data_IF_598456240316
#
_entry.id   IF_598456240316
#
_cell.length_a   1.000
_cell.length_b   1.000
_cell.length_c   1.000
_cell.angle_alpha   90.00
_cell.angle_beta   90.00
_cell.angle_gamma   90.00
#
_symmetry.space_group_name_H-M   'P 1'
#
loop_
_entity.id
_entity.type
_entity.pdbx_description
1 polymer ?
#
# COMPACT_ATOMS: atom_id res chain seq x y z
N UNK A 1 13.12 -18.41 -24.97
CA UNK A 1 12.16 -17.37 -24.62
C UNK A 1 12.41 -16.55 -24.73
N UNK A 2 12.63 -15.18 -25.48
CA UNK A 2 13.14 -14.18 -25.17
C UNK A 2 12.54 -13.28 -24.19
N UNK A 3 12.06 -13.51 -22.58
CA UNK A 3 11.42 -12.61 -22.11
C UNK A 3 11.41 -11.31 -22.58
N UNK A 4 9.89 -10.83 -22.94
CA UNK A 4 10.08 -8.85 -22.51
C UNK A 4 9.93 -8.58 -21.22
N UNK A 5 11.18 -7.48 -20.76
CA UNK A 5 11.45 -7.53 -19.63
C UNK A 5 10.36 -6.86 -18.47
N UNK A 6 9.32 -6.60 -19.23
CA UNK A 6 8.28 -5.75 -18.21
C UNK A 6 7.60 -7.22 -18.13
N UNK A 7 7.12 -8.24 -18.54
CA UNK A 7 6.59 -9.78 -18.28
C UNK A 7 7.14 -10.18 -16.86
N UNK A 8 8.33 -10.32 -16.88
CA UNK A 8 9.17 -10.56 -15.93
C UNK A 8 8.99 -9.46 -14.72
N UNK A 9 8.81 -8.32 -14.99
CA UNK A 9 8.57 -7.31 -13.88
C UNK A 9 7.03 -7.37 -13.12
N UNK A 10 6.02 -7.68 -14.29
CA UNK A 10 4.65 -8.14 -13.88
C UNK A 10 4.91 -9.56 -12.81
N UNK A 11 5.38 -10.49 -12.94
CA UNK A 11 5.49 -11.36 -12.11
C UNK A 11 6.37 -11.32 -10.85
N UNK A 12 7.52 -10.44 -11.42
CA UNK A 12 8.16 -10.36 -9.83
C UNK A 12 7.32 -9.22 -8.94
N UNK A 13 6.98 -8.36 -9.76
CA UNK A 13 5.50 -7.65 -8.80
C UNK A 13 4.86 -8.13 -7.66
N UNK A 14 3.68 -9.11 -8.60
CA UNK A 14 2.82 -10.16 -7.57
C UNK A 14 3.62 -10.76 -6.99
N UNK A 15 4.82 -11.79 -7.15
CA UNK A 15 5.68 -12.39 -6.13
C UNK A 15 5.89 -11.43 -4.94
N UNK A 16 6.24 -10.15 -5.42
CA UNK A 16 6.99 -10.04 -4.43
C UNK A 16 5.62 -9.06 -3.35
N UNK A 17 4.66 -8.69 -4.13
CA UNK A 17 3.47 -8.36 -3.16
C UNK A 17 2.68 -9.03 -2.03
N UNK A 18 2.32 -10.28 -3.43
CA UNK A 18 1.62 -10.95 -2.06
C UNK A 18 2.84 -12.34 -1.59
N UNK A 19 4.26 -12.29 -1.24
CA UNK A 19 5.02 -12.22 -0.63
C UNK A 19 5.17 -11.11 1.08
N UNK A 20 4.96 -10.17 1.06
CA UNK A 20 4.84 -8.96 1.71
C UNK A 20 3.82 -9.29 2.00
N UNK A 21 2.48 -9.30 2.08
CA UNK A 21 1.29 -9.45 1.86
C UNK A 21 1.19 -11.10 2.94
N UNK A 22 1.52 -11.95 2.76
CA UNK A 22 1.90 -13.23 3.28
C UNK A 22 2.74 -13.42 4.38
N UNK A 23 3.61 -12.46 4.23
CA UNK A 23 4.82 -12.17 5.51
C UNK A 23 3.97 -11.93 6.70
N UNK A 24 3.67 -10.39 6.51
CA UNK A 24 2.50 -9.52 6.91
C UNK A 24 1.59 -10.70 7.79
N UNK A 25 0.39 -11.08 7.41
CA UNK A 25 -0.23 -12.40 7.55
C UNK A 25 0.67 -13.17 8.72
N UNK A 26 1.85 -14.02 8.07
CA UNK A 26 2.74 -14.75 9.14
C UNK A 26 2.77 -14.06 10.52
N UNK A 27 3.30 -13.07 10.71
CA UNK A 27 3.51 -12.30 11.53
C UNK A 27 2.53 -12.10 12.66
N UNK A 28 1.30 -11.71 11.93
CA UNK A 28 -0.54 -11.56 12.59
C UNK A 28 -0.45 -13.16 13.12
N UNK A 29 -0.40 -13.99 12.51
CA UNK A 29 -0.55 -14.88 13.36
C UNK A 29 0.27 -15.88 14.26
N UNK A 30 1.45 -16.13 13.94
CA UNK A 30 2.62 -16.65 14.65
C UNK A 30 2.99 -15.72 15.77
N UNK A 31 2.91 -14.13 15.59
CA UNK A 31 3.40 -12.95 16.39
C UNK A 31 2.81 -12.43 17.40
N UNK A 32 1.51 -12.66 17.30
CA UNK A 32 -0.12 -12.49 18.11
C UNK A 32 0.47 -10.86 18.25
N UNK A 33 0.98 -10.33 16.74
CA UNK A 33 1.05 -8.86 16.78
C UNK A 33 -0.24 -8.20 16.36
N UNK A 34 -0.30 -6.86 16.95
CA UNK A 34 -1.85 -5.98 16.59
C UNK A 34 -1.59 -5.86 15.11
N UNK A 35 -3.27 -5.80 14.49
CA UNK A 35 -3.55 -5.75 13.03
C UNK A 35 -3.02 -4.44 12.63
N UNK A 36 -3.32 -3.51 13.35
CA UNK A 36 -2.46 -2.26 13.23
C UNK A 36 -0.95 -2.01 12.77
N UNK A 37 -0.49 -2.74 13.20
CA UNK A 37 1.57 -2.80 13.30
C UNK A 37 1.37 -3.91 11.77
N UNK A 38 0.99 -5.23 11.61
CA UNK A 38 1.01 -5.85 10.77
C UNK A 38 0.56 -4.84 9.26
N UNK A 39 -0.51 -4.06 9.29
CA UNK A 39 -1.24 -3.41 8.65
C UNK A 39 -0.02 -2.11 8.37
N UNK A 40 0.48 -1.89 8.98
CA UNK A 40 1.66 -0.75 8.91
C UNK A 40 2.94 -1.59 7.79
N UNK A 41 3.26 -2.63 8.71
CA UNK A 41 4.25 -3.34 7.58
C UNK A 41 3.99 -3.81 6.26
N UNK A 42 2.46 -4.06 5.86
CA UNK A 42 2.49 -4.13 4.42
C UNK A 42 2.28 -3.35 3.61
N UNK A 43 2.04 -1.89 4.41
CA UNK A 43 2.16 -0.62 3.77
C UNK A 43 3.33 -0.31 3.10
N UNK A 44 3.92 -0.47 4.25
CA UNK A 44 5.76 0.08 3.82
C UNK A 44 6.45 -0.56 2.64
N UNK A 45 5.98 -2.62 3.38
CA UNK A 45 6.84 -3.28 1.82
C UNK A 45 5.82 -2.80 0.61
N UNK A 46 4.64 -3.00 0.73
CA UNK A 46 4.22 -2.80 -0.96
C UNK A 46 4.47 -1.32 -1.22
N UNK A 47 4.63 -0.38 -0.64
CA UNK A 47 5.39 1.18 -0.97
C UNK A 47 6.69 0.76 -1.40
N UNK A 48 7.67 0.26 -0.71
CA UNK A 48 8.85 0.40 -1.02
C UNK A 48 9.10 -0.82 -2.37
N UNK A 49 8.17 -1.24 -3.04
CA UNK A 49 8.18 -2.01 -4.83
C UNK A 49 8.39 -0.41 -5.53
N UNK A 50 7.95 0.56 -5.20
CA UNK A 50 8.46 1.50 -6.13
C UNK A 50 9.78 1.71 -6.86
N UNK A 51 10.82 1.14 -5.99
CA UNK A 51 11.78 0.69 -6.42
C UNK A 51 12.31 -0.04 -7.45
N UNK A 52 11.19 -1.02 -7.49
CA UNK A 52 11.20 -2.01 -8.43
C UNK A 52 10.42 -2.11 -9.65
N UNK A 53 9.37 -0.79 -9.18
CA UNK A 53 9.11 -0.18 -10.48
C UNK A 53 9.66 0.79 -11.11
N UNK A 54 10.61 1.04 -10.61
CA UNK A 54 11.53 1.87 -11.55
C UNK A 54 12.48 1.20 -12.51
N UNK A 55 12.94 0.22 -11.58
CA UNK A 55 13.55 -0.39 -12.16
C UNK A 55 14.04 -1.72 -13.25
N UNK A 56 12.53 -2.10 -12.99
CA UNK A 56 11.87 -3.06 -13.55
C UNK A 56 11.29 -2.99 -14.93
N UNK A 57 10.26 -1.81 -14.59
CA UNK A 57 9.66 -1.44 -16.16
C UNK A 57 10.11 -0.80 -16.85
N UNK A 58 10.44 -1.08 -18.36
CA UNK A 58 10.34 -0.07 -19.09
C UNK A 58 9.11 0.88 -19.61
N UNK A 59 7.67 0.08 -19.32
CA UNK A 59 6.56 0.11 -20.30
C UNK A 59 5.57 1.28 -19.06
N UNK A 60 4.91 2.18 -18.59
CA UNK A 60 3.86 2.44 -17.96
C UNK A 60 2.94 2.33 -17.63
N UNK A 61 2.07 1.83 -18.61
CA UNK A 61 0.71 1.18 -18.44
C UNK A 61 0.68 -0.34 -17.98
N UNK A 62 2.16 -1.00 -18.33
CA UNK A 62 2.20 -2.10 -17.29
C UNK A 62 2.69 -2.06 -15.90
N UNK A 63 3.62 -1.22 -15.45
CA UNK A 63 3.67 -0.73 -14.25
C UNK A 63 2.42 -0.31 -13.38
N UNK A 64 1.10 0.28 -14.05
CA UNK A 64 0.04 0.88 -13.36
C UNK A 64 -0.86 -0.90 -13.46
N UNK A 65 -0.54 -1.81 -13.96
CA UNK A 65 -1.26 -3.32 -13.64
C UNK A 65 -1.68 -3.74 -11.95
N UNK A 66 -0.49 -3.84 -11.65
CA UNK A 66 0.00 -4.36 -10.50
C UNK A 66 -1.40 -3.08 -9.27
N UNK A 67 -0.76 -1.69 -9.45
CA UNK A 67 -1.80 -1.07 -8.02
C UNK A 67 -3.15 -1.05 -8.86
N UNK A 68 -3.59 -0.86 -10.22
CA UNK A 68 -4.86 -1.26 -10.69
C UNK A 68 -5.54 -2.14 -10.48
N UNK A 69 -4.95 -3.39 -10.21
CA UNK A 69 -5.60 -4.99 -10.04
C UNK A 69 -6.36 -4.80 -8.28
N UNK A 70 -5.08 -4.26 -7.87
CA UNK A 70 -4.98 -4.35 -6.46
C UNK A 70 -6.47 -3.54 -5.63
N UNK A 71 -6.61 -2.43 -6.30
CA UNK A 71 -7.62 -1.26 -5.95
C UNK A 71 -8.99 -2.28 -6.33
N UNK A 72 -9.34 -2.47 -7.54
CA UNK A 72 -10.14 -3.53 -7.59
C UNK A 72 -10.63 -4.54 -6.98
N UNK A 73 -9.43 -5.71 -6.71
CA UNK A 73 -9.64 -6.45 -5.85
C UNK A 73 -9.99 -6.36 -4.26
N UNK A 74 -9.85 -4.47 -3.67
CA UNK A 74 -9.41 -4.51 -2.40
C UNK A 74 -11.15 -3.94 -2.67
N UNK A 75 -11.84 -3.08 -3.33
CA UNK A 75 -12.87 -2.56 -3.71
C UNK A 75 -14.05 -3.23 -4.05
N UNK A 76 -13.73 -4.61 -4.73
CA UNK A 76 -14.82 -6.30 -4.58
C UNK A 76 -14.74 -6.62 -3.14
N UNK A 77 -13.16 -6.38 -2.66
CA UNK A 77 -14.15 -7.11 -1.21
C UNK A 77 -14.43 -6.06 -0.64
N UNK A 78 -14.58 -4.71 -0.33
CA UNK A 78 -15.31 -3.78 0.41
C UNK A 78 -16.53 -4.11 -0.24
N UNK A 79 -17.04 -4.23 -1.27
CA UNK A 79 -18.17 -4.35 -1.45
C UNK A 79 -18.93 -5.84 -1.12
N UNK A 80 -18.84 -6.61 -1.07
CA UNK A 80 -18.60 -8.38 -0.74
C UNK A 80 -18.77 -8.37 0.61
N UNK A 81 -18.88 -7.42 1.85
CA UNK A 81 -18.80 -8.05 3.21
C UNK A 81 -18.05 -9.18 3.73
N UNK A 82 -16.94 -9.56 2.86
CA UNK A 82 -16.52 -11.46 2.44
C UNK A 82 -15.46 -11.47 3.94
N UNK A 83 -15.34 -10.66 4.51
CA UNK A 83 -15.15 -10.74 6.17
C UNK A 83 -16.09 -10.45 7.49
N UNK A 84 -17.34 -10.70 7.13
CA UNK A 84 -18.17 -9.87 7.74
C UNK A 84 -18.46 -10.94 9.40
N UNK A 85 -16.91 -11.32 9.57
CA UNK A 85 -16.64 -11.84 11.19
C UNK A 85 -15.64 -11.07 11.77
N UNK A 86 -15.50 -9.96 11.57
CA UNK A 86 -14.09 -8.51 11.24
C UNK A 86 -15.00 -7.26 11.60
N UNK A 87 -16.27 -7.19 10.70
CA UNK A 87 -17.34 -5.73 10.66
C UNK A 87 -17.54 -5.80 11.92
N UNK A 88 -17.56 -5.93 13.19
CA UNK A 88 -18.16 -5.04 14.47
C UNK A 88 -17.07 -3.61 14.92
N UNK A 89 -15.78 -3.93 14.26
CA UNK A 89 -14.88 -3.44 14.95
C UNK A 89 -14.06 -2.98 13.78
N UNK A 90 -13.69 -2.78 12.93
CA UNK A 90 -12.94 -2.98 11.39
C UNK A 90 -13.70 -1.53 10.31
N UNK A 91 -15.07 -0.78 10.46
CA UNK A 91 -15.52 -0.17 9.36
C UNK A 91 -14.65 1.08 9.10
N UNK A 92 -13.39 1.14 9.25
CA UNK A 92 -12.07 2.49 9.40
C UNK A 92 -11.00 2.23 8.33
N UNK A 93 -10.97 1.44 7.26
CA UNK A 93 -9.93 1.64 6.74
C UNK A 93 -10.22 1.15 5.36
N UNK A 94 -10.44 2.30 4.41
CA UNK A 94 -10.18 2.50 3.35
C UNK A 94 -8.76 2.93 2.40
N UNK A 95 -7.70 3.02 3.66
CA UNK A 95 -6.25 3.56 2.88
C UNK A 95 -5.70 1.79 2.25
N UNK A 96 -6.01 1.08 2.50
CA UNK A 96 -6.24 -0.32 1.08
C UNK A 96 -6.45 0.06 -0.49
N UNK A 97 -7.37 1.01 -0.18
CA UNK A 97 -8.00 1.52 -1.43
C UNK A 97 -7.53 2.52 -2.01
N UNK A 98 -7.35 3.61 -1.40
CA UNK A 98 -6.59 4.93 -1.39
C UNK A 98 -5.06 4.82 -1.82
N UNK A 99 -4.83 3.60 -1.02
CA UNK A 99 -3.15 3.25 -1.38
C UNK A 99 -2.52 3.15 -2.50
N UNK A 100 -3.10 1.94 -3.33
CA UNK A 100 -3.10 1.76 -4.49
C UNK A 100 -3.12 2.96 -5.15
N UNK A 101 -4.62 3.81 -5.46
CA UNK A 101 -4.88 5.00 -6.42
C UNK A 101 -4.01 5.17 -6.50
N UNK A 102 -3.21 6.10 -4.85
CA UNK A 102 -2.15 7.31 -4.62
C UNK A 102 -1.27 6.53 -5.39
N UNK A 103 -0.11 5.22 -4.88
CA UNK A 103 0.43 4.54 -5.76
C UNK A 103 0.72 4.88 -7.69
N UNK A 104 -0.47 4.19 -7.93
CA UNK A 104 -0.59 4.37 -9.70
C UNK A 104 -0.85 5.87 -10.15
N UNK A 105 -1.19 6.92 -9.26
CA UNK A 105 -1.08 8.08 -9.53
C UNK A 105 -0.08 8.76 -9.65
N UNK A 106 0.88 8.49 -8.59
CA UNK A 106 2.37 8.88 -9.08
C UNK A 106 3.05 8.40 -10.08
N UNK A 107 3.02 6.51 -10.16
CA UNK A 107 3.66 5.95 -11.60
C UNK A 107 3.11 6.63 -12.90
N UNK A 108 2.13 7.28 -12.85
CA UNK A 108 1.09 8.17 -13.79
C UNK A 108 1.83 9.32 -14.48
N UNK A 109 1.97 10.38 -13.28
CA UNK A 109 2.63 11.28 -13.49
C UNK A 109 4.31 11.79 -13.32
N UNK A 110 4.65 10.73 -12.81
CA UNK A 110 6.38 10.65 -12.87
C UNK A 110 7.10 9.36 -13.37
N UNK A 111 6.33 8.93 -13.83
CA UNK A 111 6.96 8.09 -14.94
C UNK A 111 8.23 8.63 -15.50
N UNK A 112 7.85 9.97 -16.60
CA UNK A 112 9.91 10.67 -16.77
C UNK A 112 10.74 10.73 -16.00
N UNK A 113 10.38 10.99 -14.63
CA UNK A 113 10.98 11.45 -13.57
C UNK A 113 11.52 10.02 -12.50
N UNK A 114 12.24 9.18 -12.47
CA UNK A 114 11.70 8.34 -11.88
C UNK A 114 12.50 8.57 -9.86
N UNK A 115 13.11 9.75 -10.10
CA UNK A 115 13.79 10.04 -8.81
C UNK A 115 12.50 10.29 -8.63
N UNK A 116 11.92 11.49 -8.71
CA UNK A 116 10.71 11.96 -7.78
C UNK A 116 9.94 11.14 -7.78
N UNK A 117 9.30 9.91 -9.14
CA UNK A 117 8.52 8.68 -8.00
C UNK A 117 9.07 8.61 -7.41
N UNK A 118 10.24 8.23 -6.88
CA UNK A 118 10.59 7.30 -5.66
C UNK A 118 10.74 8.36 -4.79
N UNK A 119 10.84 9.72 -4.83
CA UNK A 119 10.92 10.29 -3.75
C UNK A 119 9.20 10.96 -3.18
N UNK A 120 8.45 10.96 -3.93
CA UNK A 120 7.02 11.04 -4.20
C UNK A 120 6.35 10.17 -3.09
N UNK A 121 6.82 8.80 -3.13
CA UNK A 121 6.46 7.53 -2.46
C UNK A 121 6.99 7.47 -0.88
N UNK A 122 8.26 8.72 -0.77
CA UNK A 122 8.74 7.99 0.55
C UNK A 122 7.85 8.71 1.55
N UNK A 123 6.90 9.90 1.39
CA UNK A 123 5.96 10.59 2.11
C UNK A 123 5.03 9.52 2.12
N UNK A 124 4.61 8.71 1.32
CA UNK A 124 2.88 7.88 1.30
C UNK A 124 3.44 6.47 2.23
N UNK A 125 4.55 6.13 2.38
CA UNK A 125 5.04 4.75 2.48
C UNK A 125 5.37 4.52 3.85
N UNK A 126 6.73 5.69 4.19
CA UNK A 126 7.36 5.76 5.64
C UNK A 126 6.19 7.25 6.36
N UNK A 127 6.16 8.23 5.64
CA UNK A 127 5.28 9.20 6.40
C UNK A 127 4.36 8.92 7.31
N UNK A 128 3.57 8.72 6.56
CA UNK A 128 2.15 7.79 6.69
C UNK A 128 2.33 6.38 8.08
N UNK A 129 3.26 5.30 8.22
CA UNK A 129 3.28 4.76 8.94
C UNK A 129 4.20 5.35 10.48
N UNK A 130 5.06 6.11 10.55
CA UNK A 130 5.62 6.65 11.39
C UNK A 130 5.19 7.98 11.77
N UNK A 131 3.65 8.56 11.13
CA UNK A 131 3.12 9.34 11.51
C UNK A 131 2.14 9.11 13.28
N UNK A 132 1.72 7.89 12.48
CA UNK A 132 1.16 6.72 13.24
C UNK A 132 1.56 6.36 14.64
N UNK A 133 2.92 6.11 14.32
CA UNK A 133 3.61 5.42 15.70
C UNK A 133 4.12 6.54 16.76
N UNK A 134 4.36 7.78 15.86
CA UNK A 134 5.41 8.86 16.87
C UNK A 134 3.68 9.57 17.17
N UNK A 135 2.44 10.06 16.59
CA UNK A 135 1.33 10.44 16.81
C UNK A 135 0.70 9.54 18.31
N UNK A 136 1.05 8.61 17.99
CA UNK A 136 0.43 7.99 19.33
C UNK A 136 1.18 8.36 20.58
N UNK A 137 2.46 8.44 20.46
CA UNK A 137 3.28 9.03 21.24
C UNK A 137 3.11 10.12 21.90
N UNK A 138 2.96 11.15 20.67
CA UNK A 138 3.33 12.94 20.99
C UNK A 138 2.20 13.05 20.98
N UNK A 139 0.72 12.98 20.47
CA UNK A 139 0.25 13.66 19.88
C UNK A 139 -1.62 13.74 20.18
N UNK A 140 -1.67 14.64 21.34
CA UNK A 140 -2.84 14.62 21.79
C UNK A 140 -3.51 16.10 21.37
N UNK A 141 -3.20 16.42 20.45
CA UNK A 141 -3.83 17.58 19.86
C UNK A 141 -5.43 17.46 19.26
N UNK A 142 -6.20 17.93 19.76
CA UNK A 142 -7.49 17.73 19.85
C UNK A 142 -7.90 18.48 18.55
N UNK A 143 -7.93 18.91 17.60
CA UNK A 143 -8.52 20.04 16.85
C UNK A 143 -9.91 19.82 16.62
N UNK A 144 -10.77 21.18 16.99
CA UNK A 144 -11.63 20.97 16.84
C UNK A 144 -12.58 22.06 15.71
N UNK A 145 -12.36 21.68 14.63
CA UNK A 145 -12.89 22.44 13.28
C UNK A 145 -14.92 22.67 13.61
N UNK A 146 -15.01 24.00 13.65
CA UNK A 146 -16.49 24.12 13.87
C UNK A 146 -16.79 24.25 15.31
N UNK A 147 -16.52 24.61 16.59
CA UNK A 147 -16.62 24.55 17.86
C UNK A 147 -17.49 23.55 18.33
N UNK A 148 -17.65 22.44 18.35
CA UNK A 148 -17.96 20.99 19.43
C UNK A 148 -17.13 20.23 19.69
N UNK A 149 -16.73 20.37 20.86
CA UNK A 149 -15.73 19.76 21.69
C UNK A 149 -16.52 18.68 22.49
#
# INVERSE_FOLDING_TARGET
>A
MVWRQDYTALIASYVYIFGVIGLGELLRRLGHRPVDFTRKFIHIGVGMWVIGTVLLFETWYLALIPPASFVIINTISYLRGTFGAMEMEDKGNLGTIYFPIAFGAVIYYFWPQPVLMVAAMMPLTWGDAMAAVFGEHYGHYRWSIGGKV
#
